data_IF_354454550641
#
_entry.id   IF_354454550641
#
_cell.length_a   1.000
_cell.length_b   1.000
_cell.length_c   1.000
_cell.angle_alpha   90.00
_cell.angle_beta   90.00
_cell.angle_gamma   90.00
#
_symmetry.space_group_name_H-M   'P 1'
#
loop_
_entity.id
_entity.type
_entity.pdbx_description
1 polymer ?
#
# COMPACT_ATOMS: atom_id res chain seq x y z
N UNK A 1 1.04 -6.52 31.20
CA UNK A 1 0.07 -6.85 29.45
C UNK A 1 0.36 -5.35 28.52
N UNK A 2 0.96 -6.06 27.95
CA UNK A 2 1.49 -4.83 26.91
C UNK A 2 0.01 -4.38 25.89
N UNK A 3 -0.53 -3.14 26.13
CA UNK A 3 -1.49 -2.75 25.22
C UNK A 3 -0.82 -2.43 24.47
N UNK A 4 -0.76 -3.42 23.21
CA UNK A 4 -0.73 -2.58 21.68
C UNK A 4 -1.30 -1.88 21.21
N UNK A 5 -0.82 -0.44 21.33
CA UNK A 5 -1.45 0.38 20.93
C UNK A 5 -1.73 0.35 19.31
N UNK A 6 -2.65 -0.06 18.83
CA UNK A 6 -3.34 -0.57 17.50
C UNK A 6 -3.40 1.13 16.65
N UNK A 7 -2.55 1.17 15.80
CA UNK A 7 -2.51 2.99 14.91
C UNK A 7 -3.88 2.39 14.39
N UNK A 8 -4.60 3.51 14.29
CA UNK A 8 -5.54 3.33 13.77
C UNK A 8 -5.91 4.14 12.70
N UNK A 9 -5.96 2.90 11.78
CA UNK A 9 -6.06 2.66 9.80
C UNK A 9 -7.28 3.09 9.53
N UNK A 10 -8.48 3.25 9.91
CA UNK A 10 -9.46 3.59 9.21
C UNK A 10 -9.51 4.50 7.87
N UNK A 11 -8.71 5.72 8.26
CA UNK A 11 -8.98 6.65 7.27
C UNK A 11 -8.12 6.24 5.95
N UNK A 12 -7.67 5.36 6.27
CA UNK A 12 -6.53 5.26 4.83
C UNK A 12 -7.58 4.53 3.89
N UNK A 13 -8.75 4.36 4.23
CA UNK A 13 -9.40 3.32 3.41
C UNK A 13 -10.56 4.38 2.34
N UNK A 14 -10.83 5.25 3.04
CA UNK A 14 -11.41 6.37 2.89
C UNK A 14 -10.85 7.68 2.11
N UNK A 15 -9.84 7.74 2.43
CA UNK A 15 -8.87 8.29 1.41
C UNK A 15 -9.02 8.64 -0.36
N UNK A 16 -9.10 9.67 -1.26
CA UNK A 16 -9.08 9.55 -2.36
C UNK A 16 -7.92 9.27 -3.54
N UNK A 17 -7.79 8.51 -4.33
CA UNK A 17 -6.43 8.35 -5.03
C UNK A 17 -5.72 10.33 -5.44
N UNK A 18 -4.43 10.35 -4.86
CA UNK A 18 -3.99 11.76 -5.26
C UNK A 18 -2.82 11.45 -6.46
N UNK A 19 -1.98 10.48 -6.44
CA UNK A 19 -0.62 10.06 -6.91
C UNK A 19 -1.38 9.18 -8.35
N UNK A 20 -0.02 8.35 -8.59
CA UNK A 20 -0.75 7.88 -10.18
C UNK A 20 -1.66 6.66 -9.54
N UNK A 21 -3.02 6.74 -10.53
CA UNK A 21 -3.15 5.21 -10.51
C UNK A 21 -2.86 3.89 -10.54
N UNK A 22 -3.07 2.92 -9.82
CA UNK A 22 -2.27 1.61 -9.64
C UNK A 22 -2.64 0.98 -10.80
N UNK A 23 -4.11 1.01 -11.39
CA UNK A 23 -4.23 0.49 -12.61
C UNK A 23 -4.66 1.68 -13.76
N UNK A 24 -3.84 1.01 -14.69
CA UNK A 24 -3.70 1.89 -16.28
C UNK A 24 -5.50 1.81 -17.01
N UNK A 25 -6.16 1.29 -16.23
CA UNK A 25 -7.58 1.10 -16.36
C UNK A 25 -8.40 2.51 -17.15
N UNK A 26 -7.92 3.38 -16.79
CA UNK A 26 -7.91 4.69 -16.95
C UNK A 26 -9.10 5.50 -15.82
N UNK A 27 -9.84 6.19 -15.82
CA UNK A 27 -10.77 6.84 -14.79
C UNK A 27 -12.11 7.38 -15.61
N UNK A 28 -13.03 7.00 -14.47
CA UNK A 28 -14.36 7.10 -14.66
C UNK A 28 -14.74 8.46 -15.11
N UNK A 29 -15.51 8.93 -16.18
CA UNK A 29 -15.77 9.90 -16.99
C UNK A 29 -16.68 10.81 -16.32
N UNK A 30 -17.60 9.81 -15.10
CA UNK A 30 -18.38 11.60 -14.36
C UNK A 30 -17.43 11.32 -13.35
N UNK A 31 -17.34 10.51 -12.26
CA UNK A 31 -16.46 10.81 -11.29
C UNK A 31 -14.98 11.19 -11.29
N UNK A 32 -14.20 11.19 -12.26
CA UNK A 32 -13.00 11.34 -12.86
C UNK A 32 -11.77 10.56 -11.74
N UNK A 33 -12.49 9.46 -10.93
CA UNK A 33 -11.67 8.56 -9.81
C UNK A 33 -11.06 7.72 -10.91
N UNK A 34 -9.70 7.06 -9.90
CA UNK A 34 -9.92 5.80 -11.16
C UNK A 34 -10.39 4.42 -11.31
N UNK A 35 -10.86 3.99 -12.10
CA UNK A 35 -12.02 3.13 -12.46
C UNK A 35 -11.77 1.70 -11.15
N UNK A 36 -11.03 1.18 -11.11
CA UNK A 36 -10.38 0.01 -9.93
C UNK A 36 -9.93 1.17 -8.77
N UNK A 37 -10.32 0.78 -7.61
CA UNK A 37 -10.08 1.09 -6.41
C UNK A 37 -8.95 -0.21 -5.57
N UNK A 38 -7.74 0.25 -4.80
CA UNK A 38 -7.00 -0.84 -3.87
C UNK A 38 -8.18 -0.68 -2.87
N UNK A 39 -8.78 -1.96 -2.93
CA UNK A 39 -9.54 -2.88 -1.51
C UNK A 39 -8.90 -3.55 -0.95
N UNK A 40 -9.65 -3.76 0.31
CA UNK A 40 -9.08 -4.77 1.21
C UNK A 40 -8.95 -6.33 0.33
N UNK A 41 -9.45 -6.55 -0.08
CA UNK A 41 -9.84 -8.08 -1.03
C UNK A 41 -8.81 -7.76 -1.80
N UNK A 42 -8.26 -6.71 -2.64
CA UNK A 42 -7.65 -6.85 -3.89
C UNK A 42 -6.19 -6.63 -3.26
N UNK A 43 -5.98 -6.34 -1.92
CA UNK A 43 -4.81 -6.35 -1.38
C UNK A 43 -4.35 -7.75 -0.67
N UNK A 44 -5.59 -8.38 -0.15
CA UNK A 44 -5.43 -9.40 0.70
C UNK A 44 -4.95 -10.64 -0.33
N UNK A 45 -5.76 -10.64 -1.86
CA UNK A 45 -5.65 -11.46 -2.45
C UNK A 45 -3.96 -11.33 -3.29
N UNK A 46 -3.21 -10.25 -3.59
CA UNK A 46 -1.82 -10.17 -3.54
C UNK A 46 -1.06 -10.61 -2.93
N UNK A 47 -1.47 -10.56 -1.32
CA UNK A 47 -0.58 -11.39 -0.38
C UNK A 47 -0.80 -12.64 -0.25
N UNK A 48 -1.91 -13.24 -0.84
CA UNK A 48 -1.86 -14.46 -0.40
C UNK A 48 -1.24 -15.18 -1.94
N UNK A 49 -1.37 -14.39 -3.03
CA UNK A 49 -0.49 -14.52 -4.03
C UNK A 49 1.14 -14.34 -4.73
N UNK A 50 1.36 -13.74 -3.12
CA UNK A 50 3.01 -13.53 -3.33
C UNK A 50 3.77 -14.65 -2.02
N UNK A 51 3.25 -14.95 -0.90
CA UNK A 51 3.28 -15.82 0.06
C UNK A 51 2.50 -16.91 0.33
N UNK A 52 1.57 -17.52 -0.20
CA UNK A 52 1.00 -18.35 0.01
C UNK A 52 -0.29 -19.05 1.29
N UNK A 53 -0.13 -17.51 1.95
CA UNK A 53 -0.93 -17.18 3.24
C UNK A 53 -1.08 -15.80 3.84
N UNK A 54 -1.61 -15.43 4.71
CA UNK A 54 -1.24 -14.04 5.31
C UNK A 54 -0.52 -14.21 6.35
N UNK A 55 0.70 -13.84 6.16
CA UNK A 55 1.59 -13.73 7.68
C UNK A 55 0.91 -12.87 8.59
N UNK A 56 1.53 -13.81 9.81
CA UNK A 56 0.93 -12.90 11.37
C UNK A 56 1.68 -11.40 11.53
N UNK A 57 2.85 -11.11 10.94
CA UNK A 57 3.19 -10.08 11.06
C UNK A 57 4.43 -9.94 9.33
N UNK A 58 4.44 -8.83 8.96
CA UNK A 58 4.89 -8.62 8.08
C UNK A 58 6.11 -7.49 8.01
N UNK A 59 7.56 -7.70 7.65
CA UNK A 59 8.33 -6.67 7.60
C UNK A 59 8.26 -5.60 6.31
N UNK A 60 9.32 -4.54 6.30
CA UNK A 60 9.16 -3.21 5.31
C UNK A 60 9.33 -4.47 3.45
N UNK A 61 10.30 -5.83 3.80
CA UNK A 61 10.56 -6.43 2.46
C UNK A 61 8.87 -6.75 2.30
N UNK A 62 8.34 -7.56 2.95
CA UNK A 62 7.06 -8.01 2.69
C UNK A 62 6.31 -6.47 2.15
N UNK A 63 6.20 -5.94 2.88
CA UNK A 63 5.26 -4.82 1.94
C UNK A 63 5.89 -4.52 0.88
N UNK A 64 7.03 -4.18 0.90
CA UNK A 64 7.49 -4.08 -0.54
C UNK A 64 7.11 -4.74 -2.00
N UNK A 65 7.31 -6.36 -1.07
CA UNK A 65 7.18 -7.58 -2.23
C UNK A 65 4.90 -7.31 -2.58
N UNK A 66 4.46 -7.50 -1.69
CA UNK A 66 2.89 -7.07 -2.32
C UNK A 66 3.10 -6.08 -2.88
N UNK A 67 3.46 -4.68 -3.18
CA UNK A 67 3.58 -3.56 -3.69
C UNK A 67 3.80 -3.84 -4.99
N UNK A 68 5.06 -4.31 -5.07
CA UNK A 68 5.67 -4.83 -6.26
C UNK A 68 4.55 -5.58 -7.33
N UNK A 69 4.04 -6.96 -6.68
CA UNK A 69 3.15 -8.00 -7.06
C UNK A 69 1.46 -7.06 -7.31
N UNK A 70 0.98 -6.11 -6.87
CA UNK A 70 -0.10 -5.28 -6.81
C UNK A 70 0.21 -4.36 -8.08
N UNK A 71 1.55 -3.64 -8.28
CA UNK A 71 1.70 -2.90 -9.29
C UNK A 71 2.21 -3.45 -10.41
N UNK A 72 2.64 -4.40 -10.78
CA UNK A 72 3.36 -4.91 -11.68
C UNK A 72 4.37 -4.88 -12.32
N UNK A 73 5.42 -4.27 -10.70
CA UNK A 73 6.61 -3.73 -11.25
C UNK A 73 7.64 -5.18 -10.95
N UNK A 74 8.69 -5.00 -11.53
CA UNK A 74 9.57 -5.86 -11.41
C UNK A 74 10.45 -5.81 -10.15
N UNK A 75 10.55 -4.57 -9.58
CA UNK A 75 11.71 -4.03 -8.50
C UNK A 75 11.32 -2.62 -8.19
N UNK A 76 11.61 -2.25 -7.25
CA UNK A 76 11.50 -1.07 -5.99
C UNK A 76 12.01 -0.35 -6.60
N UNK A 77 11.61 1.14 -6.96
CA UNK A 77 12.75 1.85 -8.07
C UNK A 77 12.61 3.01 -6.51
N UNK A 78 14.33 3.74 -6.65
CA UNK A 78 14.24 4.64 -5.44
C UNK A 78 12.71 5.99 -5.00
N UNK A 79 11.94 6.16 -6.04
CA UNK A 79 10.48 6.96 -5.72
C UNK A 79 9.88 5.85 -5.50
N UNK A 80 9.55 4.70 -5.23
CA UNK A 80 8.91 3.26 -4.87
C UNK A 80 8.95 3.20 -3.70
N UNK A 81 10.76 3.07 -3.05
CA UNK A 81 10.94 2.75 -1.84
C UNK A 81 10.87 4.34 -0.72
N UNK A 82 11.16 5.57 -1.52
CA UNK A 82 10.35 6.81 -0.95
C UNK A 82 9.60 6.81 -0.20
N UNK A 83 8.53 6.53 -1.05
CA UNK A 83 6.79 6.86 -1.03
C UNK A 83 6.68 5.59 -0.24
N UNK A 84 7.03 4.67 0.14
CA UNK A 84 6.87 3.55 0.78
C UNK A 84 7.82 3.91 2.47
N UNK A 85 8.60 4.38 2.54
CA UNK A 85 8.67 4.97 3.43
C UNK A 85 8.03 5.95 4.07
N UNK A 86 7.69 7.04 3.31
CA UNK A 86 6.56 7.94 3.71
C UNK A 86 5.00 7.74 4.20
N UNK A 87 4.76 6.38 3.35
CA UNK A 87 3.40 5.56 3.35
C UNK A 87 3.74 4.83 5.09
N UNK A 88 4.62 4.29 5.39
CA UNK A 88 4.91 3.49 6.55
C UNK A 88 5.20 4.52 7.71
N UNK A 89 5.84 5.97 7.46
CA UNK A 89 5.57 6.63 8.49
C UNK A 89 4.40 7.34 8.82
N UNK A 90 3.37 7.62 7.88
CA UNK A 90 2.03 8.24 7.75
C UNK A 90 1.04 7.39 8.39
N UNK A 91 1.17 6.22 7.83
CA UNK A 91 0.41 5.10 8.64
C UNK A 91 0.77 4.20 9.89
N UNK A 92 2.00 3.87 10.38
CA UNK A 92 2.86 3.03 11.51
C UNK A 92 3.08 4.21 12.45
N UNK A 93 3.47 5.76 12.11
CA UNK A 93 3.95 6.55 13.36
C UNK A 93 5.65 6.41 13.01
N UNK A 94 6.04 5.56 11.82
CA UNK A 94 7.48 5.53 11.92
C UNK A 94 8.18 4.18 11.47
N UNK A 95 9.15 4.11 11.07
CA UNK A 95 9.82 2.83 10.84
C UNK A 95 9.64 1.97 11.35
N UNK A 96 9.28 0.27 11.44
CA UNK A 96 9.63 -0.73 12.41
C UNK A 96 9.79 -2.04 12.16
N UNK A 97 10.59 -2.80 12.66
CA UNK A 97 10.65 -3.88 12.48
C UNK A 97 9.90 -5.01 11.84
N UNK A 98 8.52 -4.90 12.91
CA UNK A 98 7.47 -5.47 12.14
C UNK A 98 5.98 -4.64 12.24
N UNK A 99 4.87 -5.30 11.39
CA UNK A 99 4.11 -4.77 11.55
C UNK A 99 2.73 -5.80 11.72
N UNK A 100 1.74 -5.91 12.36
CA UNK A 100 0.41 -6.50 12.04
C UNK A 100 -0.08 -6.16 10.74
N UNK A 101 -0.67 -7.51 10.16
CA UNK A 101 -1.27 -7.38 8.84
C UNK A 101 -2.58 -6.28 8.59
N UNK A 102 -3.05 -5.36 9.43
CA UNK A 102 -3.91 -4.39 8.97
C UNK A 102 -3.25 -3.00 8.94
N UNK A 103 -1.71 -3.07 9.52
CA UNK A 103 -1.35 -2.10 9.57
C UNK A 103 -0.59 -2.11 8.25
N UNK A 104 0.19 -3.46 7.85
CA UNK A 104 1.00 -3.37 6.71
C UNK A 104 0.20 -3.06 5.68
N UNK A 105 -1.45 -3.63 5.52
CA UNK A 105 -1.96 -3.65 4.19
C UNK A 105 -2.71 -1.91 3.81
N UNK A 106 -2.37 -1.30 5.41
CA UNK A 106 -3.33 -0.13 4.89
C UNK A 106 -1.93 0.80 4.48
N UNK A 107 -0.37 0.47 4.82
CA UNK A 107 0.49 0.91 4.39
C UNK A 107 0.68 0.85 2.92
N UNK A 108 0.22 -0.25 2.37
CA UNK A 108 -0.29 -0.63 0.87
C UNK A 108 -1.02 0.38 0.35
N UNK A 109 -2.09 0.02 1.07
CA UNK A 109 -3.19 1.16 0.10
C UNK A 109 -2.71 2.25 0.22
N UNK A 110 -2.36 3.20 1.10
CA UNK A 110 -1.56 4.58 1.61
C UNK A 110 -0.81 4.45 0.39
N UNK A 111 0.54 3.57 0.39
CA UNK A 111 1.24 3.71 -0.84
C UNK A 111 0.72 3.73 -2.36
N UNK A 112 -0.39 2.81 -2.53
CA UNK A 112 -0.91 2.75 -3.53
C UNK A 112 -2.00 4.29 -4.18
N UNK A 113 -2.39 5.11 -3.09
CA UNK A 113 -3.30 5.71 -2.98
C UNK A 113 -2.28 7.27 -3.77
N UNK A 114 -0.84 7.53 -2.71
CA UNK A 114 -0.44 8.75 -3.14
C UNK A 114 1.12 8.45 -3.61
N UNK A 115 1.32 7.54 -3.75
CA UNK A 115 2.97 7.23 -4.78
C UNK A 115 2.39 8.20 -6.37
N UNK A 116 3.50 8.58 -6.54
CA UNK A 116 3.62 9.55 -8.65
C UNK A 116 4.60 9.01 -9.12
N UNK A 117 4.45 7.84 -9.56
CA UNK A 117 5.85 7.27 -11.10
C UNK A 117 5.77 7.85 -11.80
N UNK A 118 5.21 8.89 -12.61
CA UNK A 118 4.53 9.83 -13.73
C UNK A 118 5.79 10.97 -13.33
N UNK A 119 7.00 10.95 -12.59
CA UNK A 119 7.96 11.99 -12.67
C UNK A 119 9.29 10.92 -13.21
N UNK A 120 9.78 10.78 -13.78
CA UNK A 120 10.81 10.72 -14.48
C UNK A 120 11.63 11.88 -15.12
N UNK A 121 12.66 12.34 -14.85
CA UNK A 121 13.34 13.78 -15.02
C UNK A 121 12.92 14.33 -16.73
#
# INVERSE_FOLDING_TARGET
MATTNKTDTSWVWTMPTMGTPWCNCGRDPLTKEPKHKVTRQLIAKNVLEAFGDIPESFSNQDISQVVLHLWKKPEITPVMAQALLTSVTAVAGGVRESYDPQTAMAVVKHFSNTVNLNEGP
#
